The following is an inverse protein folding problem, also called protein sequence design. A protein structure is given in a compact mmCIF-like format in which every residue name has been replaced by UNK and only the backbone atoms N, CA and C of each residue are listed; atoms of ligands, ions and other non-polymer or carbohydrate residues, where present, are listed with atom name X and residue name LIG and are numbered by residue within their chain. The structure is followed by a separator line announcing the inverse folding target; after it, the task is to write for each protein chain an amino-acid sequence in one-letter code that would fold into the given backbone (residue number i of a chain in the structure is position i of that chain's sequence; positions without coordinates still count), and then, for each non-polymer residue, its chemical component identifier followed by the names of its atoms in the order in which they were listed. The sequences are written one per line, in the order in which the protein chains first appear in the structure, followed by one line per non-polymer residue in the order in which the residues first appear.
data_IF_518499067821
#
_entry.id   IF_518499067821
#
_cell.length_a   1.000
_cell.length_b   1.000
_cell.length_c   1.000
_cell.angle_alpha   90.00
_cell.angle_beta   90.00
_cell.angle_gamma   90.00
#
_symmetry.space_group_name_H-M   'P 1'
#
loop_
_entity.id
_entity.type
_entity.pdbx_description
1 polymer ?
#
# COMPACT_ATOMS: atom_id res chain seq x y z
N UNK A 1 30.80 -22.75 -20.48
CA UNK A 1 29.35 -23.23 -21.32
C UNK A 1 28.87 -24.46 -19.95
N UNK A 2 30.08 -25.14 -20.35
CA UNK A 2 29.34 -26.52 -19.56
C UNK A 2 28.69 -26.27 -17.65
N UNK A 3 29.09 -25.64 -17.22
CA UNK A 3 29.19 -24.85 -15.70
C UNK A 3 27.58 -24.54 -15.65
N UNK A 4 27.28 -22.92 -16.82
CA UNK A 4 26.37 -22.53 -17.01
C UNK A 4 24.86 -23.06 -17.07
N UNK A 5 24.90 -24.45 -17.95
CA UNK A 5 23.85 -25.73 -18.36
C UNK A 5 23.87 -26.67 -16.53
N UNK A 6 25.00 -26.31 -16.49
CA UNK A 6 24.65 -27.65 -15.01
C UNK A 6 24.24 -26.81 -13.73
N UNK A 7 24.45 -25.43 -14.04
CA UNK A 7 23.28 -24.49 -13.12
C UNK A 7 22.07 -24.17 -13.53
N UNK A 8 21.73 -24.17 -14.74
CA UNK A 8 20.39 -24.40 -14.92
C UNK A 8 19.72 -25.32 -15.09
N UNK A 9 20.53 -26.22 -14.90
CA UNK A 9 19.79 -27.94 -14.83
C UNK A 9 19.02 -27.93 -13.12
N UNK A 10 19.84 -27.36 -12.48
CA UNK A 10 19.63 -27.78 -10.87
C UNK A 10 18.73 -26.69 -10.76
N UNK A 11 18.84 -25.61 -10.80
CA UNK A 11 17.31 -24.71 -10.64
C UNK A 11 15.84 -25.40 -11.55
N UNK A 12 16.13 -25.57 -12.51
CA UNK A 12 15.21 -26.65 -13.19
C UNK A 12 14.84 -27.72 -12.21
N UNK A 13 15.48 -28.67 -11.36
CA UNK A 13 15.73 -30.00 -11.19
C UNK A 13 14.76 -29.34 -9.56
N UNK A 14 15.62 -28.23 -8.88
CA UNK A 14 15.30 -27.60 -7.42
C UNK A 14 13.29 -27.16 -7.55
N UNK A 15 13.38 -26.38 -8.70
CA UNK A 15 11.92 -25.89 -9.24
C UNK A 15 11.01 -27.24 -9.33
N UNK A 16 11.38 -27.85 -10.12
CA UNK A 16 10.13 -29.43 -10.20
C UNK A 16 10.22 -29.80 -8.72
N UNK A 17 11.30 -29.83 -7.91
CA UNK A 17 10.89 -30.58 -6.62
C UNK A 17 10.60 -30.22 -5.58
N UNK A 18 10.17 -28.39 -5.91
CA UNK A 18 9.47 -27.92 -4.91
C UNK A 18 7.67 -27.97 -5.67
N UNK A 19 7.89 -27.76 -6.86
CA UNK A 19 6.75 -27.77 -6.92
C UNK A 19 5.92 -29.10 -7.26
N UNK A 20 6.64 -30.48 -6.79
CA UNK A 20 6.14 -31.65 -6.78
C UNK A 20 5.93 -31.20 -4.93
N UNK A 21 6.54 -31.26 -4.38
CA UNK A 21 6.81 -30.50 -2.77
C UNK A 21 5.09 -30.28 -2.33
N UNK A 22 5.21 -28.78 -3.22
CA UNK A 22 4.33 -27.95 -2.93
C UNK A 22 2.75 -28.96 -3.30
N UNK A 23 2.77 -29.60 -4.23
CA UNK A 23 1.59 -30.45 -4.76
C UNK A 23 1.34 -31.48 -4.00
N UNK A 24 2.48 -32.40 -3.16
CA UNK A 24 1.94 -32.93 -2.44
C UNK A 24 1.40 -32.96 -1.22
N UNK A 25 1.56 -31.02 -0.68
CA UNK A 25 1.54 -30.95 0.26
C UNK A 25 -0.51 -30.15 0.12
N UNK A 26 -0.41 -29.68 -1.05
CA UNK A 26 -1.74 -29.27 -1.43
C UNK A 26 -2.92 -30.06 -1.18
N UNK A 27 -3.19 -30.17 0.03
CA UNK A 27 -4.22 -30.74 0.24
C UNK A 27 -5.78 -31.07 -0.46
N UNK A 28 -6.16 -32.00 -2.09
CA UNK A 28 -6.73 -31.69 -2.82
C UNK A 28 -8.62 -31.96 -1.42
N UNK A 29 -9.24 -30.64 -1.80
CA UNK A 29 -10.24 -30.84 -1.05
C UNK A 29 -10.97 -31.19 0.18
N UNK A 30 -10.52 -30.11 1.08
CA UNK A 30 -11.75 -30.19 2.13
C UNK A 30 -11.85 -28.33 2.08
N UNK A 31 -13.11 -27.84 1.19
CA UNK A 31 -13.18 -26.48 1.76
C UNK A 31 -13.45 -26.37 3.48
N UNK A 32 -12.06 -25.70 3.60
CA UNK A 32 -12.11 -25.82 5.10
C UNK A 32 -13.89 -24.59 5.18
N UNK A 33 -14.44 -24.93 5.67
CA UNK A 33 -15.81 -23.87 6.09
C UNK A 33 -15.04 -22.75 6.90
N UNK A 34 -14.43 -22.53 6.55
CA UNK A 34 -13.86 -20.91 7.10
C UNK A 34 -15.10 -20.09 7.90
N UNK A 35 -15.50 -20.74 8.37
CA UNK A 35 -16.67 -19.78 9.16
C UNK A 35 -16.09 -18.70 10.40
N UNK A 36 -16.34 -17.59 10.32
CA UNK A 36 -15.60 -16.07 10.91
C UNK A 36 -15.39 -17.20 12.43
N UNK A 37 -14.22 -16.86 12.94
CA UNK A 37 -13.04 -18.35 13.47
C UNK A 37 -14.05 -18.78 14.68
N UNK A 38 -14.57 -17.55 15.49
CA UNK A 38 -15.53 -17.96 16.60
C UNK A 38 -16.44 -17.99 17.35
N UNK A 39 -17.35 -17.26 16.05
CA UNK A 39 -18.82 -17.45 15.86
C UNK A 39 -19.72 -18.69 15.68
N UNK A 40 -19.25 -19.65 15.09
CA UNK A 40 -20.18 -20.80 14.13
C UNK A 40 -21.20 -20.28 13.87
N UNK A 41 -21.75 -19.35 12.82
CA UNK A 41 -22.05 -18.46 11.96
C UNK A 41 -22.40 -18.65 10.97
N UNK A 42 -22.62 -19.04 9.53
CA UNK A 42 -22.78 -18.85 8.08
C UNK A 42 -22.73 -17.58 8.36
N UNK A 43 -21.79 -16.45 7.47
CA UNK A 43 -21.91 -15.21 6.94
C UNK A 43 -22.90 -14.69 6.49
N UNK A 44 -24.01 -13.94 6.60
CA UNK A 44 -25.25 -13.65 5.99
C UNK A 44 -24.99 -12.90 4.84
N UNK A 45 -23.96 -11.76 5.26
CA UNK A 45 -23.55 -11.01 4.14
C UNK A 45 -22.05 -10.78 3.59
N UNK A 46 -21.53 -10.66 2.64
CA UNK A 46 -20.26 -10.43 2.12
C UNK A 46 -19.38 -9.52 3.08
N UNK A 47 -17.86 -9.93 3.13
CA UNK A 47 -17.51 -9.26 3.88
C UNK A 47 -16.57 -8.44 3.63
N UNK A 48 -16.92 -7.96 2.56
CA UNK A 48 -16.93 -6.08 2.03
C UNK A 48 -18.19 -5.19 2.10
N UNK A 49 -19.39 -6.01 2.53
CA UNK A 49 -20.57 -5.34 2.35
C UNK A 49 -20.59 -3.84 3.30
N UNK A 50 -19.52 -3.83 4.28
CA UNK A 50 -19.59 -2.83 5.29
C UNK A 50 -18.13 -1.90 4.62
N UNK A 51 -18.48 -1.50 3.12
CA UNK A 51 -17.56 -0.11 2.97
C UNK A 51 -18.10 0.87 3.70
N UNK A 52 -17.33 1.27 4.65
CA UNK A 52 -17.71 2.89 5.24
C UNK A 52 -16.56 4.20 4.04
N UNK A 53 -17.55 4.83 3.96
CA UNK A 53 -16.65 5.87 3.25
C UNK A 53 -15.67 6.41 3.94
N UNK A 54 -16.21 6.94 5.12
CA UNK A 54 -14.92 7.74 6.03
C UNK A 54 -13.35 7.28 5.86
N UNK A 55 -13.00 6.46 5.34
CA UNK A 55 -11.58 5.78 5.12
C UNK A 55 -10.93 6.22 4.27
N UNK A 56 -11.97 6.63 3.30
CA UNK A 56 -11.29 7.30 1.76
C UNK A 56 -10.64 8.19 1.43
N UNK A 57 -11.71 9.36 2.70
CA UNK A 57 -11.03 10.60 2.65
C UNK A 57 -9.75 10.93 3.32
N UNK A 58 -9.64 10.12 4.69
CA UNK A 58 -8.43 10.00 5.27
C UNK A 58 -7.09 9.27 4.75
N UNK A 59 -7.04 8.41 3.54
CA UNK A 59 -6.35 8.15 2.60
C UNK A 59 -5.77 8.76 1.90
N UNK A 60 -6.84 9.30 1.11
CA UNK A 60 -6.58 10.53 0.18
C UNK A 60 -5.62 11.77 0.22
N UNK A 61 -6.01 12.06 1.81
CA UNK A 61 -5.24 13.25 2.45
C UNK A 61 -4.00 12.51 2.39
N UNK A 62 -3.61 11.53 3.44
CA UNK A 62 -2.41 11.14 3.41
C UNK A 62 -1.59 11.19 2.26
N UNK A 63 -1.89 10.22 1.06
CA UNK A 63 -1.86 9.57 0.08
C UNK A 63 -1.01 11.42 -0.75
N UNK A 64 -1.89 12.68 -0.51
CA UNK A 64 -1.30 13.88 -1.34
C UNK A 64 -0.26 14.51 -0.04
N UNK A 65 -0.66 14.03 0.94
CA UNK A 65 1.14 14.23 1.61
C UNK A 65 1.94 13.63 1.75
N UNK A 66 2.13 12.17 1.49
CA UNK A 66 3.31 11.55 1.20
C UNK A 66 4.21 11.52 -0.40
N UNK A 67 3.23 12.30 -1.27
CA UNK A 67 3.52 12.56 -2.66
C UNK A 67 4.30 14.06 -2.73
N UNK A 68 4.04 14.92 -1.56
CA UNK A 68 4.76 16.08 -1.20
C UNK A 68 6.16 16.00 -0.43
N UNK A 69 6.34 14.87 0.27
CA UNK A 69 7.50 14.80 0.86
C UNK A 69 8.30 14.10 0.12
N UNK A 70 8.16 13.30 -1.42
CA UNK A 70 8.66 12.97 -2.09
C UNK A 70 9.50 13.92 -2.77
N UNK A 71 8.28 15.67 -3.19
CA UNK A 71 9.04 16.66 -3.79
C UNK A 71 9.93 17.31 -3.21
N UNK A 72 9.55 17.02 -1.72
CA UNK A 72 10.80 17.80 -0.39
C UNK A 72 12.22 17.23 -0.96
N UNK A 73 12.24 16.17 -0.85
CA UNK A 73 13.86 15.69 -1.12
C UNK A 73 14.62 16.20 -1.93
N UNK A 74 14.26 16.42 -3.43
CA UNK A 74 15.06 16.98 -4.15
C UNK A 74 15.09 18.31 -3.76
N UNK A 75 14.34 19.27 -3.54
CA UNK A 75 14.37 20.28 -2.91
C UNK A 75 15.25 20.88 -1.87
N UNK A 76 15.22 20.20 -0.70
CA UNK A 76 15.91 20.02 0.54
C UNK A 76 17.83 20.22 -0.17
N UNK A 77 18.20 19.34 -1.10
CA UNK A 77 19.34 19.23 -1.33
C UNK A 77 20.26 20.35 -2.67
N UNK A 78 19.03 20.64 -3.07
CA UNK A 78 19.36 22.40 -4.01
C UNK A 78 18.88 23.33 -3.08
N UNK A 79 18.31 23.64 -2.15
CA UNK A 79 17.92 24.98 -1.54
C UNK A 79 18.65 25.37 -1.07
N UNK A 80 20.04 25.44 -0.92
CA UNK A 80 21.53 25.91 -0.67
C UNK A 80 21.82 26.69 -2.20
N UNK A 81 21.70 26.73 -3.39
CA UNK A 81 22.28 26.71 -4.67
C UNK A 81 21.12 27.53 -4.91
N UNK A 82 19.60 27.42 -4.64
CA UNK A 82 18.58 28.53 -5.43
C UNK A 82 18.70 29.40 -4.66
N UNK A 83 18.88 29.51 -3.30
CA UNK A 83 19.09 30.89 -2.66
C UNK A 83 16.95 31.09 -2.30
N UNK A 84 16.80 32.83 -1.25
CA UNK A 84 15.70 32.31 -0.61
C UNK A 84 14.35 32.18 -1.63
N UNK A 85 14.22 32.11 -3.25
CA UNK A 85 13.21 32.28 -3.64
C UNK A 85 12.65 30.77 -3.43
N UNK A 86 13.61 29.62 -3.68
CA UNK A 86 13.37 28.17 -3.31
C UNK A 86 12.43 27.86 -2.12
N UNK A 87 12.92 29.07 -0.57
CA UNK A 87 11.86 28.58 0.29
C UNK A 87 11.20 28.71 0.11
N UNK A 88 10.73 30.49 -0.55
CA UNK A 88 9.29 30.99 -0.47
C UNK A 88 8.53 29.72 -1.16
N UNK A 89 9.15 29.53 -2.59
CA UNK A 89 8.07 28.45 -3.43
C UNK A 89 7.70 27.16 -2.30
N UNK A 90 8.64 26.35 -1.70
CA UNK A 90 8.11 25.62 -1.12
C UNK A 90 7.65 25.47 0.57
N UNK A 91 7.37 26.69 0.77
CA UNK A 91 6.31 27.49 2.02
C UNK A 91 4.67 27.86 1.14
N UNK A 92 5.02 28.19 -0.09
CA UNK A 92 4.03 28.19 -0.59
C UNK A 92 3.53 27.08 -1.20
N UNK A 93 3.96 26.15 -1.73
CA UNK A 93 3.45 24.79 -1.92
C UNK A 93 2.70 24.21 -0.75
N UNK A 94 3.87 24.52 0.61
CA UNK A 94 2.62 23.68 1.39
C UNK A 94 1.83 24.58 1.84
N UNK A 95 1.75 25.37 2.05
CA UNK A 95 0.52 26.69 2.13
C UNK A 95 -0.81 25.94 1.28
N UNK A 96 -0.62 25.87 0.02
CA UNK A 96 -1.73 25.13 -0.82
C UNK A 96 -1.90 24.29 0.00
N UNK A 97 -1.57 22.85 0.14
CA UNK A 97 -1.93 21.82 0.62
C UNK A 97 -2.54 21.95 2.20
N UNK A 98 -2.16 22.69 3.38
CA UNK A 98 -2.83 23.32 4.35
C UNK A 98 -4.09 23.71 3.96
N UNK A 99 -3.83 24.63 2.72
CA UNK A 99 -5.43 25.13 2.56
C UNK A 99 -6.47 23.63 2.27
N UNK A 100 -6.22 22.84 1.54
CA UNK A 100 -6.79 21.96 0.95
C UNK A 100 -6.89 20.88 2.51
N UNK A 101 -6.34 20.69 3.21
CA UNK A 101 -6.54 19.87 4.58
C UNK A 101 -7.40 20.59 5.73
N UNK A 102 -7.38 22.06 5.58
CA UNK A 102 -8.36 23.16 6.04
C UNK A 102 -9.80 22.75 5.60
N UNK A 103 -9.81 22.67 4.02
CA UNK A 103 -10.83 22.57 3.68
C UNK A 103 -11.83 21.26 3.91
N UNK A 104 -11.26 20.04 3.98
CA UNK A 104 -11.11 18.76 4.43
C UNK A 104 -12.11 18.40 5.96
N UNK A 105 -11.33 19.76 6.79
CA UNK A 105 -11.53 19.78 7.75
C UNK A 105 -12.79 20.20 7.68
N UNK A 106 -12.96 20.81 7.21
CA UNK A 106 -14.63 21.89 7.42
C UNK A 106 -15.60 21.22 6.64
N UNK A 107 -15.14 20.31 5.78
CA UNK A 107 -16.27 19.11 5.24
C UNK A 107 -16.59 17.83 5.70
N UNK A 108 -15.84 17.80 7.19
CA UNK A 108 -15.87 16.93 8.46
C UNK A 108 -15.33 15.30 7.61
N UNK A 109 -14.40 15.41 6.87
CA UNK A 109 -13.32 14.66 6.62
C UNK A 109 -12.80 13.66 7.30
N UNK A 110 -12.39 14.32 8.42
CA UNK A 110 -12.11 13.64 9.89
C UNK A 110 -12.87 13.97 10.59
N UNK A 111 -14.69 13.36 10.72
CA UNK A 111 -15.46 13.25 11.81
C UNK A 111 -15.66 11.60 12.04
N UNK A 112 -15.70 11.38 13.46
CA UNK A 112 -15.67 9.76 13.33
C UNK A 112 -16.65 9.46 14.51
N UNK A 113 -17.51 10.57 14.43
CA UNK A 113 -19.04 9.99 15.24
C UNK A 113 -20.30 9.97 14.57
#
# INVERSE_FOLDING_TARGET
MLSLVTLLAMLVAAGLMLAAFHWSLADARTPLLVLPQASGRVPTQHALSRYHPRWYAASVVFLAFDVEMLFMYPWAVVVAELGPGAVIEMFVFLGVLLAAVAWARREGAFRWA
#
